data_IF_328050628368
#
_entry.id   IF_328050628368
#
_cell.length_a   1.000
_cell.length_b   1.000
_cell.length_c   1.000
_cell.angle_alpha   90.00
_cell.angle_beta   90.00
_cell.angle_gamma   90.00
#
_symmetry.space_group_name_H-M   'P 1'
#
loop_
_entity.id
_entity.type
_entity.pdbx_description
1 polymer ?
#
# COMPACT_ATOMS: atom_id res chain seq x y z
N UNK A 1 0.80 -2.22 -32.54
CA UNK A 1 1.52 -2.50 -31.06
C UNK A 1 3.00 -2.53 -31.07
N UNK A 2 3.39 -1.60 -31.29
CA UNK A 2 5.29 -2.24 -31.07
C UNK A 2 5.12 -2.58 -29.62
N UNK A 3 6.05 -3.51 -30.07
CA UNK A 3 6.11 -4.31 -28.81
C UNK A 3 7.09 -3.44 -27.20
N UNK A 4 5.85 -3.28 -26.52
CA UNK A 4 6.92 -2.44 -24.86
C UNK A 4 7.42 -3.58 -24.80
N UNK A 5 9.19 -3.47 -25.13
CA UNK A 5 9.76 -4.44 -24.94
C UNK A 5 9.63 -4.90 -23.05
N UNK A 6 9.59 -6.14 -22.75
CA UNK A 6 8.92 -6.79 -22.16
C UNK A 6 10.23 -6.09 -20.81
N UNK A 7 9.69 -5.74 -19.41
CA UNK A 7 10.25 -4.65 -18.77
C UNK A 7 11.32 -5.72 -18.08
N UNK A 8 11.56 -7.22 -17.96
CA UNK A 8 12.29 -7.99 -17.47
C UNK A 8 13.57 -8.40 -18.58
N UNK A 9 13.78 -7.69 -20.06
CA UNK A 9 14.62 -7.37 -20.62
C UNK A 9 15.26 -6.19 -20.56
N UNK A 10 14.37 -4.81 -20.21
CA UNK A 10 14.61 -3.56 -19.82
C UNK A 10 15.74 -3.96 -18.64
N UNK A 11 14.74 -4.39 -17.25
CA UNK A 11 15.73 -4.77 -16.17
C UNK A 11 17.14 -5.43 -16.61
N UNK A 12 16.93 -6.35 -17.38
CA UNK A 12 18.46 -6.78 -17.43
C UNK A 12 19.37 -6.13 -18.29
N UNK A 13 18.82 -5.56 -19.16
CA UNK A 13 20.08 -4.48 -20.16
C UNK A 13 20.26 -3.59 -19.09
N UNK A 14 19.78 -3.08 -18.80
CA UNK A 14 20.10 -1.93 -17.63
C UNK A 14 20.99 -2.24 -16.60
N UNK A 15 20.82 -3.37 -15.80
CA UNK A 15 21.60 -3.83 -15.00
C UNK A 15 22.98 -4.59 -15.68
N UNK A 16 22.73 -4.83 -17.04
CA UNK A 16 24.15 -5.35 -17.95
C UNK A 16 24.79 -4.29 -18.33
N UNK A 17 23.94 -3.02 -18.15
CA UNK A 17 25.10 -2.11 -18.44
C UNK A 17 25.92 -0.92 -17.27
N UNK A 18 24.98 -1.33 -16.22
CA UNK A 18 25.36 -0.39 -14.91
C UNK A 18 27.00 -0.93 -14.92
N UNK A 19 27.69 0.46 -13.69
CA UNK A 19 28.69 -0.40 -12.80
C UNK A 19 28.80 -1.12 -11.77
N UNK A 20 29.69 -1.72 -11.73
CA UNK A 20 29.57 -3.19 -11.10
C UNK A 20 29.21 -2.27 -9.18
N UNK A 21 28.08 -2.87 -8.53
CA UNK A 21 27.43 -2.39 -7.43
C UNK A 21 26.48 -1.41 -7.49
N UNK A 22 26.36 -0.64 -8.94
CA UNK A 22 25.40 0.42 -8.60
C UNK A 22 23.82 -0.21 -9.09
N UNK A 23 23.31 0.64 -8.05
CA UNK A 23 21.33 0.39 -8.13
C UNK A 23 20.65 0.89 -9.46
N UNK A 24 20.01 0.40 -9.89
CA UNK A 24 19.42 0.54 -11.11
C UNK A 24 17.85 1.06 -10.89
N UNK A 25 17.02 0.74 -9.85
CA UNK A 25 15.71 0.64 -9.86
C UNK A 25 15.10 2.33 -10.20
N UNK A 26 15.58 3.47 -9.50
CA UNK A 26 15.25 4.71 -10.33
C UNK A 26 15.58 4.84 -11.41
N UNK A 27 16.44 4.67 -12.19
CA UNK A 27 16.73 4.42 -13.23
C UNK A 27 15.25 3.88 -14.42
N UNK A 28 14.82 2.71 -13.89
CA UNK A 28 13.85 1.70 -14.67
C UNK A 28 12.86 2.86 -14.53
N UNK A 29 12.89 3.32 -12.97
CA UNK A 29 10.99 3.90 -13.12
C UNK A 29 11.68 5.30 -13.83
N UNK A 30 12.66 6.04 -14.34
CA UNK A 30 12.45 7.36 -15.15
C UNK A 30 12.09 6.79 -16.41
N UNK A 31 12.48 5.24 -16.78
CA UNK A 31 12.14 4.92 -17.99
C UNK A 31 11.06 5.04 -17.93
N UNK A 32 10.08 3.99 -16.80
CA UNK A 32 8.90 3.77 -16.88
C UNK A 32 8.13 4.89 -17.22
N UNK A 33 8.34 6.18 -16.05
CA UNK A 33 7.56 7.99 -16.73
C UNK A 33 7.92 8.26 -17.56
N UNK A 34 8.74 8.08 -18.54
CA UNK A 34 8.87 8.46 -19.89
C UNK A 34 7.87 7.60 -20.65
N UNK A 35 7.83 6.30 -20.31
CA UNK A 35 6.75 5.35 -21.24
C UNK A 35 5.22 5.73 -21.40
N UNK A 36 4.80 6.42 -22.43
CA UNK A 36 3.36 6.83 -22.62
C UNK A 36 2.52 5.44 -22.23
N UNK A 37 1.51 5.78 -21.32
CA UNK A 37 0.25 4.19 -20.39
C UNK A 37 0.80 3.75 -19.92
N UNK A 38 2.14 3.62 -19.82
CA UNK A 38 2.86 2.48 -18.93
C UNK A 38 1.86 2.13 -17.67
N UNK A 39 2.00 3.04 -16.70
CA UNK A 39 1.33 3.27 -15.70
C UNK A 39 -0.12 2.96 -15.45
N UNK A 40 -0.90 3.66 -16.57
CA UNK A 40 -1.78 2.96 -16.62
C UNK A 40 -2.51 1.49 -17.04
N UNK A 41 -1.70 1.13 -17.92
CA UNK A 41 -1.48 -0.31 -18.05
C UNK A 41 -0.82 -1.03 -16.62
N UNK A 42 0.29 -0.67 -16.14
CA UNK A 42 0.24 -0.95 -14.84
C UNK A 42 -0.99 -1.36 -13.74
N UNK A 43 -1.33 -0.53 -13.58
CA UNK A 43 -2.60 -0.41 -12.59
C UNK A 43 -3.84 -1.15 -12.59
N UNK A 44 -4.01 -1.43 -14.30
CA UNK A 44 -4.81 -1.91 -14.60
C UNK A 44 -4.80 -3.43 -14.84
N UNK A 45 -3.51 -4.11 -14.92
CA UNK A 45 -2.79 -5.36 -14.60
C UNK A 45 -3.14 -5.93 -13.23
N UNK A 46 -2.87 -4.87 -12.32
CA UNK A 46 -2.10 -5.08 -11.09
C UNK A 46 -3.40 -5.27 -10.27
N UNK A 47 -4.95 -4.64 -10.80
CA UNK A 47 -6.02 -5.03 -10.33
C UNK A 47 -6.89 -6.35 -10.99
N UNK A 48 -6.78 -5.97 -12.41
CA UNK A 48 -7.71 -7.15 -12.82
C UNK A 48 -6.85 -8.72 -12.32
N UNK A 49 -5.37 -8.40 -12.53
CA UNK A 49 -4.53 -9.90 -12.61
C UNK A 49 -4.66 -10.04 -11.25
N UNK A 50 -5.14 -9.61 -10.16
CA UNK A 50 -4.65 -10.25 -8.80
C UNK A 50 -6.32 -11.38 -8.60
N UNK A 51 -7.05 -11.30 -9.10
CA UNK A 51 -8.17 -12.32 -9.27
C UNK A 51 -7.47 -13.31 -10.08
N UNK A 52 -7.41 -14.76 -8.66
CA UNK A 52 -7.25 -16.10 -9.50
C UNK A 52 -7.61 -17.03 -10.56
N UNK A 53 -8.55 -16.60 -10.78
CA UNK A 53 -9.48 -16.40 -11.87
C UNK A 53 -9.23 -16.00 -13.31
N UNK A 54 -8.35 -15.33 -13.15
CA UNK A 54 -8.12 -14.21 -14.15
C UNK A 54 -7.18 -15.15 -15.12
N UNK A 55 -7.15 -14.54 -16.39
CA UNK A 55 -6.07 -15.78 -17.34
C UNK A 55 -4.73 -15.00 -17.29
N UNK A 56 -4.60 -13.42 -16.78
CA UNK A 56 -3.54 -12.98 -16.64
C UNK A 56 -2.26 -13.39 -15.15
N UNK A 57 -2.94 -14.17 -13.96
CA UNK A 57 -3.03 -13.94 -12.86
C UNK A 57 -1.38 -14.94 -12.70
N UNK A 58 -1.50 -15.87 -13.21
CA UNK A 58 -0.46 -16.66 -13.70
C UNK A 58 0.80 -16.40 -14.02
N UNK A 59 0.57 -15.71 -15.28
CA UNK A 59 1.70 -14.90 -15.69
C UNK A 59 2.69 -13.51 -14.35
N UNK A 60 1.60 -12.83 -14.32
CA UNK A 60 1.76 -11.80 -13.51
C UNK A 60 2.80 -12.59 -12.03
N UNK A 61 2.27 -13.56 -11.43
CA UNK A 61 3.14 -14.66 -10.66
C UNK A 61 4.03 -14.44 -10.72
N UNK A 62 4.44 -14.99 -12.05
CA UNK A 62 5.96 -15.54 -12.57
C UNK A 62 6.90 -14.05 -12.67
N UNK A 63 6.16 -12.92 -13.27
CA UNK A 63 6.74 -12.01 -13.64
C UNK A 63 7.46 -11.26 -12.25
N UNK A 64 6.36 -11.22 -11.10
CA UNK A 64 6.51 -10.96 -9.64
C UNK A 64 7.61 -11.84 -9.37
N UNK A 65 8.11 -12.97 -9.49
CA UNK A 65 9.25 -13.66 -9.02
C UNK A 65 10.47 -13.18 -9.72
N UNK A 66 10.32 -13.46 -10.91
CA UNK A 66 11.78 -13.04 -11.70
C UNK A 66 12.11 -11.75 -11.48
N UNK A 67 11.23 -10.82 -11.55
CA UNK A 67 12.19 -9.52 -11.45
C UNK A 67 12.32 -9.23 -9.82
N UNK A 68 11.69 -9.95 -8.61
CA UNK A 68 12.65 -10.39 -7.44
C UNK A 68 13.43 -11.12 -7.76
N UNK A 69 13.99 -11.78 -8.41
CA UNK A 69 14.96 -12.55 -8.81
C UNK A 69 16.69 -11.75 -8.89
N UNK A 70 16.17 -11.00 -9.59
CA UNK A 70 16.82 -10.03 -10.89
C UNK A 70 17.09 -8.67 -9.48
N UNK A 71 16.85 -8.24 -9.29
CA UNK A 71 16.59 -7.16 -7.75
C UNK A 71 17.36 -7.96 -6.81
N UNK A 72 17.17 -8.96 -6.42
CA UNK A 72 18.18 -9.84 -5.19
C UNK A 72 19.61 -9.78 -5.73
N UNK A 73 19.90 -10.16 -7.15
CA UNK A 73 21.09 -10.15 -7.91
C UNK A 73 21.66 -8.62 -8.09
N UNK A 74 20.91 -8.02 -7.91
CA UNK A 74 21.64 -6.39 -8.04
C UNK A 74 21.88 -6.14 -6.65
N UNK A 75 21.33 -6.35 -5.14
CA UNK A 75 20.90 -5.97 -4.56
C UNK A 75 22.48 -6.88 -3.73
N UNK A 76 22.35 -7.93 -4.61
CA UNK A 76 24.01 -8.87 -4.05
C UNK A 76 25.42 -8.14 -4.53
N UNK A 77 24.98 -7.88 -5.67
CA UNK A 77 26.05 -7.09 -6.40
C UNK A 77 26.58 -5.64 -5.46
N UNK A 78 25.44 -5.04 -5.37
CA UNK A 78 25.58 -3.27 -5.00
C UNK A 78 26.69 -3.76 -3.12
N UNK A 79 25.85 -4.81 -2.73
CA UNK A 79 26.28 -5.06 -1.15
C UNK A 79 27.49 -6.07 -1.24
N UNK A 80 28.11 -6.34 -2.08
CA UNK A 80 29.59 -6.84 -2.19
C UNK A 80 30.71 -5.83 -2.57
N UNK A 81 29.80 -4.53 -3.11
CA UNK A 81 30.75 -3.57 -3.90
C UNK A 81 30.68 -2.33 -2.43
N UNK A 82 30.09 -2.91 -1.40
CA UNK A 82 29.91 -1.85 -0.33
C UNK A 82 29.07 -0.84 -0.48
N UNK A 83 28.52 -0.49 -1.63
CA UNK A 83 27.35 0.03 -2.01
C UNK A 83 26.27 0.28 -0.88
N UNK A 84 25.72 -1.05 -0.67
CA UNK A 84 25.04 -1.24 0.66
C UNK A 84 25.47 -2.07 1.79
N UNK A 85 24.91 -1.59 3.20
CA UNK A 85 25.50 -1.72 4.00
C UNK A 85 25.64 -3.29 4.19
N UNK A 86 26.53 -3.99 4.99
CA UNK A 86 26.83 -5.35 4.79
C UNK A 86 25.80 -5.97 5.73
N UNK A 87 25.39 -5.05 6.71
CA UNK A 87 24.03 -5.98 7.67
C UNK A 87 22.75 -5.98 7.24
N UNK A 88 22.57 -5.61 6.12
CA UNK A 88 20.88 -5.51 5.12
C UNK A 88 20.75 -6.96 4.47
N UNK A 89 19.19 -6.75 4.94
CA UNK A 89 18.54 -8.04 4.83
C UNK A 89 18.38 -8.05 3.19
N UNK A 90 19.16 -8.38 2.40
CA UNK A 90 18.71 -8.77 0.83
C UNK A 90 17.76 -8.73 0.82
N UNK A 91 17.35 -10.21 0.48
CA UNK A 91 15.50 -10.58 0.54
C UNK A 91 14.44 -10.23 1.00
N UNK A 92 14.63 -9.60 2.24
CA UNK A 92 13.77 -8.52 2.80
C UNK A 92 13.56 -7.49 2.39
N UNK A 93 14.93 -6.20 2.16
CA UNK A 93 14.76 -5.26 1.43
C UNK A 93 14.48 -5.07 0.13
N UNK A 94 14.95 -6.36 -0.97
CA UNK A 94 13.89 -6.71 -1.93
C UNK A 94 12.34 -7.01 -2.09
N UNK A 95 11.81 -7.30 -1.28
CA UNK A 95 10.62 -7.42 -1.27
C UNK A 95 9.58 -6.13 -0.89
N UNK A 96 10.23 -5.12 0.17
CA UNK A 96 9.78 -3.66 0.43
C UNK A 96 9.99 -2.93 -0.35
N UNK A 97 11.15 -3.02 -1.20
CA UNK A 97 11.51 -2.15 -1.76
C UNK A 97 10.26 -2.14 -2.93
N UNK A 98 10.56 -3.62 -3.68
CA UNK A 98 9.42 -4.16 -4.39
C UNK A 98 7.79 -3.39 -4.40
N UNK A 99 7.59 -3.31 -3.31
CA UNK A 99 6.11 -3.44 -2.96
C UNK A 99 6.03 -1.49 -2.86
N UNK A 100 7.12 -1.28 -2.46
CA UNK A 100 7.34 0.57 -2.00
C UNK A 100 7.26 1.02 -3.51
N UNK A 101 7.72 0.67 -4.05
CA UNK A 101 7.61 0.92 -6.20
C UNK A 101 5.91 0.56 -6.74
N UNK A 102 5.49 -0.68 -6.52
CA UNK A 102 4.04 -1.02 -6.77
C UNK A 102 3.48 0.14 -6.11
N UNK A 103 3.39 0.34 -4.87
CA UNK A 103 2.50 1.59 -4.29
C UNK A 103 3.00 2.85 -4.52
N UNK A 104 3.74 3.51 -4.96
CA UNK A 104 4.44 4.43 -5.87
C UNK A 104 3.71 5.12 -6.86
N UNK A 105 4.28 4.10 -7.84
CA UNK A 105 3.44 3.83 -8.70
C UNK A 105 2.12 4.09 -9.08
N UNK A 106 1.04 3.82 -7.96
CA UNK A 106 -0.26 3.58 -7.84
C UNK A 106 -0.65 5.12 -7.28
N UNK A 107 0.09 5.34 -6.24
CA UNK A 107 0.18 6.48 -5.75
C UNK A 107 -0.20 7.99 -6.04
N UNK A 108 1.18 8.04 -7.30
CA UNK A 108 1.18 8.91 -8.46
C UNK A 108 0.31 9.32 -9.07
N UNK A 109 -0.80 8.39 -9.31
CA UNK A 109 -1.72 8.67 -10.46
C UNK A 109 -3.12 9.10 -9.71
N UNK A 110 -3.01 9.23 -8.14
CA UNK A 110 -3.98 9.70 -7.41
C UNK A 110 -3.53 11.39 -6.80
N UNK A 111 -2.15 10.95 -6.21
CA UNK A 111 -2.06 12.56 -5.53
C UNK A 111 -0.25 12.84 -7.03
N UNK A 112 -0.33 13.13 -8.05
CA UNK A 112 0.75 13.49 -9.04
C UNK A 112 1.75 14.75 -8.97
N UNK A 113 0.80 15.61 -8.19
CA UNK A 113 1.23 16.57 -7.82
C UNK A 113 2.41 16.62 -6.13
N UNK A 114 1.87 15.66 -5.81
CA UNK A 114 2.92 15.14 -4.21
C UNK A 114 3.41 14.05 -4.56
N UNK A 115 3.50 13.06 -5.59
CA UNK A 115 4.48 11.38 -5.66
C UNK A 115 5.37 11.73 -6.59
N UNK A 116 6.29 11.72 -6.48
CA UNK A 116 7.49 11.17 -7.52
C UNK A 116 7.89 10.28 -7.31
N UNK A 117 7.78 9.37 -8.45
CA UNK A 117 8.25 7.84 -8.13
C UNK A 117 9.87 7.86 -7.76
N UNK A 118 10.39 8.42 -8.90
CA UNK A 118 12.03 8.52 -9.25
C UNK A 118 12.64 9.26 -8.26
N UNK A 119 12.33 10.44 -7.23
CA UNK A 119 12.89 11.00 -6.42
C UNK A 119 12.27 9.83 -5.42
N UNK A 120 11.81 9.32 -5.05
CA UNK A 120 11.59 8.40 -4.14
C UNK A 120 11.96 7.54 -4.11
N UNK A 121 12.42 6.76 -5.11
CA UNK A 121 13.75 5.69 -5.17
C UNK A 121 14.43 6.13 -4.78
N UNK A 122 15.05 6.99 -5.68
CA UNK A 122 16.35 7.59 -5.21
C UNK A 122 16.99 8.15 -4.13
N UNK A 123 16.33 8.46 -3.07
CA UNK A 123 16.50 8.80 -1.76
C UNK A 123 16.18 7.06 -0.93
N UNK A 124 15.17 6.33 -1.53
CA UNK A 124 15.55 5.07 -0.89
C UNK A 124 16.55 4.38 -0.97
N UNK A 125 17.16 4.74 -2.27
CA UNK A 125 18.22 3.85 -2.79
C UNK A 125 19.68 4.13 -1.50
N UNK A 126 19.62 5.39 -1.93
CA UNK A 126 20.78 6.53 -0.97
C UNK A 126 20.60 5.98 0.08
N UNK A 127 19.42 5.36 1.13
CA UNK A 127 19.39 5.19 2.65
C UNK A 127 19.90 3.82 3.01
N UNK A 128 20.58 2.53 1.93
CA UNK A 128 20.55 1.56 2.20
C UNK A 128 22.24 1.71 2.01
N UNK A 129 23.09 2.66 1.95
CA UNK A 129 24.24 2.63 2.12
C UNK A 129 24.86 2.77 3.97
N UNK A 130 23.36 3.12 4.46
CA UNK A 130 23.59 3.58 6.30
C UNK A 130 23.49 2.02 6.28
N UNK A 131 24.09 1.33 7.52
CA UNK A 131 23.40 0.32 8.39
C UNK A 131 22.09 0.31 9.21
N UNK A 132 21.43 -0.98 8.89
CA UNK A 132 20.15 -1.37 9.50
C UNK A 132 20.41 -0.29 11.15
N UNK A 133 18.94 0.24 10.83
CA UNK A 133 18.83 1.18 12.74
C UNK A 133 19.78 2.36 12.67
N UNK A 134 20.26 2.92 11.50
CA UNK A 134 21.08 3.60 11.69
C UNK A 134 20.62 4.98 12.45
N UNK A 135 21.41 5.61 13.45
CA UNK A 135 21.49 7.20 14.20
C UNK A 135 22.73 7.93 13.65
N UNK A 136 22.72 9.05 13.50
CA UNK A 136 23.96 9.80 13.55
C UNK A 136 24.18 9.78 14.88
N UNK A 137 25.55 9.53 15.20
CA UNK A 137 26.42 9.98 16.42
C UNK A 137 26.25 11.47 17.06
N UNK A 138 26.18 12.22 16.27
CA UNK A 138 26.07 14.03 16.56
C UNK A 138 24.73 14.03 16.85
N UNK A 139 23.45 13.28 16.74
CA UNK A 139 22.35 13.67 16.71
C UNK A 139 22.16 13.81 18.62
N UNK A 140 21.86 14.14 18.95
CA UNK A 140 21.58 14.60 20.48
C UNK A 140 19.64 14.38 20.63
N UNK A 141 19.50 13.29 21.29
CA UNK A 141 17.91 13.08 21.59
C UNK A 141 18.04 13.86 22.68
N UNK A 142 18.96 14.41 23.50
CA UNK A 142 18.09 15.04 24.96
C UNK A 142 18.13 16.87 24.90
N UNK A 143 18.07 17.05 23.48
CA UNK A 143 17.65 18.58 23.92
C UNK A 143 16.09 19.08 23.39
N UNK A 144 16.44 19.25 24.49
CA UNK A 144 15.02 20.33 25.64
C UNK A 144 14.01 20.38 24.29
N UNK A 145 13.38 19.08 23.99
CA UNK A 145 12.06 18.80 22.86
C UNK A 145 11.22 19.13 24.36
N UNK A 146 10.14 20.58 23.76
CA UNK A 146 8.63 20.18 24.17
C UNK A 146 7.82 18.90 23.45
N UNK A 147 7.48 18.65 24.55
CA UNK A 147 6.75 17.56 24.64
C UNK A 147 5.87 17.31 23.22
N UNK A 148 5.95 16.62 22.34
CA UNK A 148 5.29 16.25 20.92
C UNK A 148 3.71 16.61 21.43
N UNK A 149 3.36 17.38 20.16
CA UNK A 149 1.57 17.90 20.25
C UNK A 149 0.66 16.75 20.55
N UNK A 150 -0.14 16.75 20.62
CA UNK A 150 -1.48 15.72 20.42
C UNK A 150 -1.47 14.86 18.98
N UNK A 151 -1.95 13.76 19.25
CA UNK A 151 -1.84 12.86 18.39
C UNK A 151 -2.68 13.17 16.87
N UNK A 152 -2.30 13.19 16.06
CA UNK A 152 -2.90 13.63 15.05
C UNK A 152 -4.47 12.06 15.00
N UNK A 153 -5.17 12.62 14.70
CA UNK A 153 -7.01 11.79 13.98
C UNK A 153 -7.09 11.27 12.87
N UNK A 154 -6.86 9.81 12.34
CA UNK A 154 -6.83 10.03 11.27
C UNK A 154 -8.46 9.86 10.71
N UNK A 155 -8.42 11.20 9.12
CA UNK A 155 -9.45 11.96 8.71
C UNK A 155 -10.01 10.32 7.66
N UNK A 156 -10.79 9.34 8.13
CA UNK A 156 -11.60 8.89 7.13
C UNK A 156 -12.49 9.57 6.24
N UNK A 157 -12.89 9.39 4.96
CA UNK A 157 -13.80 9.93 4.04
C UNK A 157 -15.39 9.23 5.08
N UNK A 158 -16.28 10.15 5.43
CA UNK A 158 -17.27 10.18 5.61
C UNK A 158 -18.10 10.24 5.04
N UNK A 159 -19.58 9.15 5.15
CA UNK A 159 -20.53 9.28 4.08
C UNK A 159 -21.65 9.37 5.40
N UNK A 160 -22.91 9.81 4.83
CA UNK A 160 -24.03 10.31 5.23
C UNK A 160 -24.50 9.15 6.12
N UNK A 161 -25.08 9.84 7.35
CA UNK A 161 -25.58 8.82 8.43
C UNK A 161 -26.97 8.02 7.20
N UNK A 162 -26.80 6.72 7.64
CA UNK A 162 -27.92 6.14 7.65
C UNK A 162 -28.11 4.97 8.67
N UNK A 163 -29.54 5.95 9.16
CA UNK A 163 -30.20 5.64 10.23
C UNK A 163 -30.37 3.81 10.32
N UNK A 164 -29.73 3.57 11.77
CA UNK A 164 -30.03 2.16 11.87
C UNK A 164 -31.69 1.63 12.03
N UNK A 165 -32.10 1.19 11.09
CA UNK A 165 -33.18 0.43 10.88
C UNK A 165 -33.44 -0.89 11.70
N UNK A 166 -34.56 -1.43 11.65
CA UNK A 166 -34.92 -2.67 12.64
C UNK A 166 -33.66 -4.01 12.66
N UNK A 167 -33.45 -4.45 13.77
CA UNK A 167 -32.61 -5.72 14.04
C UNK A 167 -32.47 -6.66 12.80
N UNK A 168 -33.66 -6.92 11.98
CA UNK A 168 -33.70 -7.70 10.89
C UNK A 168 -33.07 -6.82 9.58
N UNK A 169 -33.33 -5.51 9.43
CA UNK A 169 -32.62 -4.95 8.88
C UNK A 169 -31.23 -4.85 8.46
N UNK A 170 -31.26 -4.45 10.06
CA UNK A 170 -29.30 -4.26 10.09
C UNK A 170 -28.31 -6.04 9.82
N UNK A 171 -28.77 -7.24 10.04
CA UNK A 171 -28.85 -8.41 9.68
C UNK A 171 -28.86 -8.68 7.92
N UNK A 172 -29.92 -8.33 7.33
CA UNK A 172 -29.65 -7.88 5.95
C UNK A 172 -28.59 -6.97 5.49
N UNK A 173 -28.68 -5.91 5.38
CA UNK A 173 -27.35 -5.09 5.14
C UNK A 173 -26.25 -5.31 5.62
N UNK A 174 -26.07 -6.36 6.41
CA UNK A 174 -24.52 -6.67 6.70
C UNK A 174 -24.35 -7.71 5.76
N UNK A 175 -25.52 -8.83 5.38
CA UNK A 175 -25.32 -9.71 4.16
C UNK A 175 -24.64 -9.66 2.93
N UNK A 176 -25.74 -8.11 2.25
CA UNK A 176 -25.43 -7.34 1.26
C UNK A 176 -24.18 -7.41 1.10
N UNK A 177 -23.59 -6.69 2.30
CA UNK A 177 -22.52 -5.91 2.05
C UNK A 177 -21.51 -6.90 2.36
N UNK A 178 -21.28 -7.92 2.76
CA UNK A 178 -20.67 -8.91 2.86
C UNK A 178 -20.27 -9.74 1.80
N UNK A 179 -21.18 -10.24 0.73
CA UNK A 179 -21.49 -10.67 -0.59
C UNK A 179 -21.19 -9.74 -1.70
N UNK A 180 -21.66 -8.64 -1.03
CA UNK A 180 -21.04 -7.14 -2.75
C UNK A 180 -19.48 -7.51 -2.57
N UNK A 181 -18.69 -6.95 -1.12
CA UNK A 181 -17.21 -7.26 -0.89
C UNK A 181 -16.77 -8.32 -1.38
N UNK A 182 -17.26 -9.70 -1.52
CA UNK A 182 -16.98 -10.95 -1.75
C UNK A 182 -16.30 -10.39 -2.91
N UNK A 183 -17.89 -10.15 -3.69
CA UNK A 183 -18.07 -9.91 -5.16
C UNK A 183 -17.10 -9.41 -5.71
N UNK A 184 -17.01 -7.97 -5.40
CA UNK A 184 -16.11 -7.09 -5.92
C UNK A 184 -14.58 -7.75 -5.83
N UNK A 185 -14.31 -8.12 -5.05
CA UNK A 185 -12.84 -8.86 -4.75
C UNK A 185 -12.71 -9.67 -5.53
N UNK A 186 -13.07 -10.48 -6.08
CA UNK A 186 -13.15 -11.18 -6.77
C UNK A 186 -13.20 -10.97 -8.35
N UNK A 187 -14.69 -10.57 -8.85
CA UNK A 187 -14.87 -10.21 -10.06
C UNK A 187 -14.43 -8.23 -10.53
N UNK A 188 -13.99 -8.10 -9.90
CA UNK A 188 -14.31 -6.63 -9.98
C UNK A 188 -15.41 -5.94 -9.82
N UNK A 189 -15.24 -4.27 -9.73
CA UNK A 189 -16.46 -3.46 -9.26
C UNK A 189 -16.86 -3.43 -10.52
N UNK A 190 -16.35 -3.41 -11.72
CA UNK A 190 -16.98 -3.20 -13.39
C UNK A 190 -18.27 -4.61 -13.66
N UNK A 191 -17.61 -5.53 -13.46
CA UNK A 191 -18.46 -6.83 -13.84
C UNK A 191 -19.72 -7.65 -13.44
N UNK A 192 -19.72 -6.95 -11.65
CA UNK A 192 -20.21 -7.33 -10.97
C UNK A 192 -22.08 -6.63 -10.84
N UNK A 193 -22.57 -7.02 -11.54
CA UNK A 193 -24.12 -6.45 -11.39
C UNK A 193 -24.79 -6.29 -10.09
N UNK A 194 -26.42 -5.39 -10.42
CA UNK A 194 -26.33 -5.56 -9.19
C UNK A 194 -27.56 -7.00 -8.71
N UNK A 195 -27.89 -7.48 -10.07
CA UNK A 195 -28.34 -9.13 -9.91
C UNK A 195 -27.59 -9.83 -9.47
N UNK A 196 -26.10 -10.40 -9.68
CA UNK A 196 -25.46 -11.16 -9.56
C UNK A 196 -25.16 -10.87 -7.17
N UNK A 197 -25.22 -9.97 -7.10
CA UNK A 197 -25.54 -9.55 -5.55
C UNK A 197 -26.33 -10.42 -5.51
N UNK A 198 -27.79 -9.41 -5.36
CA UNK A 198 -28.86 -10.09 -5.16
C UNK A 198 -29.02 -11.33 -5.33
N UNK A 199 -28.33 -12.75 -6.23
CA UNK A 199 -28.50 -13.68 -6.64
C UNK A 199 -27.49 -14.32 -5.04
N UNK A 200 -27.04 -13.98 -5.05
CA UNK A 200 -25.30 -14.15 -4.01
C UNK A 200 -26.11 -13.94 -2.77
N UNK A 201 -26.92 -13.26 -2.54
CA UNK A 201 -27.64 -12.71 -0.98
C UNK A 201 -28.90 -13.49 -0.76
N UNK A 202 -29.33 -14.25 -2.05
CA UNK A 202 -30.82 -15.20 -2.02
C UNK A 202 -32.25 -13.84 -2.16
N UNK A 203 -31.41 -12.91 -2.01
CA UNK A 203 -32.90 -11.86 -2.54
C UNK A 203 -33.17 -11.38 -3.66
N UNK A 204 -34.51 -10.71 -4.03
CA UNK A 204 -34.37 -9.95 -5.18
C UNK A 204 -33.84 -8.75 -5.48
N UNK A 205 -33.60 -8.22 -6.42
CA UNK A 205 -33.09 -6.67 -7.05
C UNK A 205 -33.70 -5.92 -6.53
N UNK A 206 -35.25 -6.10 -6.50
CA UNK A 206 -35.85 -4.79 -5.49
C UNK A 206 -35.65 -4.78 -3.96
N UNK A 207 -35.65 -5.84 -3.67
CA UNK A 207 -35.01 -5.90 -1.83
C UNK A 207 -33.65 -5.24 -1.71
N UNK A 208 -32.83 -5.51 -2.54
CA UNK A 208 -31.29 -5.22 -2.73
C UNK A 208 -31.51 -3.63 -2.54
N UNK A 209 -32.18 -3.24 -3.94
CA UNK A 209 -32.38 -1.65 -4.06
C UNK A 209 -32.92 -0.86 -2.89
N UNK A 210 -33.90 -1.58 -2.00
CA UNK A 210 -34.58 -0.86 -1.15
C UNK A 210 -33.35 -0.42 0.32
N UNK A 211 -32.61 -1.36 0.15
CA UNK A 211 -31.30 -1.18 1.29
C UNK A 211 -30.08 -0.28 1.10
N UNK A 212 -29.79 -0.29 -0.43
CA UNK A 212 -28.54 -0.03 -1.43
C UNK A 212 -28.88 0.65 -2.48
N UNK A 213 -29.54 2.20 -2.60
CA UNK A 213 -30.83 2.51 -4.22
C UNK A 213 -29.72 2.12 -5.02
N UNK A 214 -28.42 2.30 -5.04
CA UNK A 214 -27.39 1.98 -6.41
C UNK A 214 -26.05 0.90 -5.92
N UNK A 215 -25.89 0.95 -7.00
CA UNK A 215 -24.15 0.02 -7.15
C UNK A 215 -23.10 1.24 -6.49
N UNK A 216 -22.92 2.03 -6.58
CA UNK A 216 -22.31 2.93 -6.31
C UNK A 216 -22.54 3.10 -4.79
N UNK A 217 -23.48 3.40 -3.85
CA UNK A 217 -23.86 3.28 -3.26
C UNK A 217 -23.51 2.10 -2.28
N UNK A 218 -23.85 0.97 -2.53
CA UNK A 218 -23.34 -0.08 -2.10
C UNK A 218 -21.91 -0.35 -1.94
N UNK A 219 -21.26 -0.02 -3.06
CA UNK A 219 -19.63 0.27 -3.12
C UNK A 219 -19.07 1.12 -1.92
N UNK A 220 -19.48 2.67 -2.14
CA UNK A 220 -19.30 3.53 -0.70
C UNK A 220 -19.42 3.08 0.14
N UNK A 221 -20.46 2.02 1.01
CA UNK A 221 -20.36 1.05 1.80
C UNK A 221 -19.33 0.32 2.27
N UNK A 222 -19.41 -0.40 1.28
CA UNK A 222 -18.30 -1.46 1.11
C UNK A 222 -16.65 -1.15 1.65
N UNK A 223 -16.50 0.41 0.69
CA UNK A 223 -15.71 1.52 1.34
C UNK A 223 -15.62 1.71 2.83
N UNK A 224 -16.61 2.54 3.54
CA UNK A 224 -16.82 2.79 4.14
C UNK A 224 -16.27 1.62 5.84
N UNK A 225 -17.34 0.55 5.33
CA UNK A 225 -16.60 -0.98 6.27
C UNK A 225 -15.23 -1.12 6.53
N UNK A 226 -14.96 -0.80 5.24
CA UNK A 226 -13.19 -1.36 5.64
C UNK A 226 -12.49 -0.16 5.86
N UNK A 227 -12.91 1.32 5.86
CA UNK A 227 -12.01 2.39 7.41
C UNK A 227 -12.79 2.12 8.31
N UNK A 228 -13.44 1.57 8.25
CA UNK A 228 -14.45 1.78 9.99
C UNK A 228 -13.41 0.22 10.76
N UNK A 229 -13.36 -0.61 10.00
CA UNK A 229 -12.46 -2.06 10.79
C UNK A 229 -11.04 -1.47 10.38
N UNK A 230 -10.30 -1.16 9.94
CA UNK A 230 -9.37 -0.34 9.93
C UNK A 230 -8.85 0.72 11.04
N UNK A 231 -10.18 1.49 11.87
CA UNK A 231 -9.95 2.43 12.71
C UNK A 231 -9.86 1.46 14.04
N UNK A 232 -10.95 0.63 13.99
CA UNK A 232 -11.16 -0.54 14.93
C UNK A 232 -10.29 -1.28 15.48
N UNK A 233 -9.61 -2.07 14.55
CA UNK A 233 -8.75 -2.75 14.62
C UNK A 233 -7.30 -1.81 14.42
N UNK A 234 -6.98 -0.82 14.48
CA UNK A 234 -5.56 -0.27 14.61
C UNK A 234 -6.07 0.47 15.82
N UNK A 235 -7.06 0.57 16.61
CA UNK A 235 -7.37 0.93 18.33
C UNK A 235 -5.91 1.22 18.87
N UNK A 236 -5.32 2.49 19.00
CA UNK A 236 -4.37 3.11 19.41
C UNK A 236 -5.13 3.11 21.07
N UNK A 237 -5.49 2.59 21.59
CA UNK A 237 -6.67 2.69 22.36
C UNK A 237 -5.46 2.53 23.72
N UNK A 238 -4.46 4.15 24.43
CA UNK A 238 -3.33 4.00 25.40
C UNK A 238 -2.17 3.79 24.53
N UNK A 239 -1.85 4.57 23.04
CA UNK A 239 -0.70 4.64 22.82
C UNK A 239 -0.06 5.84 23.50
N UNK A 240 0.59 6.41 24.40
CA UNK A 240 1.48 7.36 24.83
C UNK A 240 1.80 8.44 23.81
N UNK A 241 2.99 8.15 22.62
CA UNK A 241 3.60 8.48 21.49
C UNK A 241 2.77 8.43 20.23
N UNK A 242 3.96 9.53 18.97
CA UNK A 242 3.55 8.63 17.82
C UNK A 242 4.24 7.56 17.36
N UNK A 243 5.65 7.50 18.01
CA UNK A 243 6.30 6.62 17.64
C UNK A 243 5.70 5.00 18.18
N UNK A 244 5.18 4.82 19.45
CA UNK A 244 4.26 3.72 20.10
C UNK A 244 3.15 3.54 18.86
N UNK A 245 2.69 4.38 18.49
CA UNK A 245 1.54 4.32 17.15
C UNK A 245 2.12 3.71 16.05
N UNK A 246 3.54 4.65 15.56
CA UNK A 246 3.48 4.10 14.40
C UNK A 246 4.00 1.93 14.41
N UNK A 247 5.05 1.84 15.68
CA UNK A 247 5.37 0.40 16.03
C UNK A 247 4.43 -0.23 16.08
N UNK A 248 2.93 0.37 16.10
CA UNK A 248 1.68 -0.91 16.36
C UNK A 248 1.27 -1.31 14.81
N UNK A 249 1.26 -0.36 13.82
CA UNK A 249 0.72 -0.92 12.50
C UNK A 249 1.19 -1.92 11.88
N UNK A 250 2.48 -2.97 12.24
CA UNK A 250 2.45 -4.58 11.89
C UNK A 250 1.44 -5.32 12.26
N UNK A 251 1.00 -4.83 13.91
CA UNK A 251 -0.03 -5.91 15.00
C UNK A 251 -1.22 -5.35 14.53
N UNK A 252 -1.66 -4.62 13.90
CA UNK A 252 -2.85 -3.85 13.32
C UNK A 252 -2.94 -4.68 11.96
N UNK A 253 -1.84 -4.46 11.19
CA UNK A 253 -1.95 -5.27 9.60
C UNK A 253 -2.05 -6.96 9.59
N UNK A 254 -1.30 -7.47 10.76
CA UNK A 254 -1.31 -8.91 11.41
C UNK A 254 -3.01 -9.28 11.45
N UNK A 255 -3.61 -9.05 12.49
CA UNK A 255 -5.37 -8.56 12.72
C UNK A 255 -5.96 -8.36 11.49
N UNK A 256 -5.74 -7.56 10.73
CA UNK A 256 -6.54 -7.19 9.41
C UNK A 256 -6.82 -8.42 8.59
N UNK A 257 -5.73 -9.02 8.10
CA UNK A 257 -4.57 -9.98 7.25
C UNK A 257 -4.88 -11.67 7.99
N UNK A 258 -5.71 -11.85 9.19
CA UNK A 258 -6.15 -12.65 9.57
C UNK A 258 -7.55 -12.89 9.96
N UNK A 259 -8.26 -11.44 10.30
CA UNK A 259 -9.71 -11.72 10.59
C UNK A 259 -10.74 -10.99 9.75
N UNK A 260 -10.07 -9.98 8.42
CA UNK A 260 -10.91 -9.94 7.28
C UNK A 260 -10.01 -9.74 6.52
N UNK A 261 -9.51 -10.80 5.63
CA UNK A 261 -8.51 -10.86 4.27
C UNK A 261 -9.71 -10.18 3.09
N UNK A 262 -10.46 -10.30 3.26
CA UNK A 262 -11.33 -9.91 1.82
C UNK A 262 -11.66 -8.46 2.08
N UNK A 263 -11.79 -7.61 3.01
CA UNK A 263 -11.22 -6.09 2.96
C UNK A 263 -9.98 -5.72 2.78
N UNK A 264 -8.87 -6.43 3.05
CA UNK A 264 -7.76 -6.25 2.10
C UNK A 264 -8.05 -6.21 0.22
N UNK A 265 -8.76 -7.34 0.02
CA UNK A 265 -8.67 -7.80 -1.63
C UNK A 265 -9.57 -7.11 -2.37
N UNK A 266 -10.80 -6.54 -1.47
CA UNK A 266 -11.55 -5.53 -2.22
C UNK A 266 -11.33 -4.06 -2.37
N UNK A 267 -10.43 -4.03 -1.14
CA UNK A 267 -9.18 -2.44 -1.21
C UNK A 267 -8.53 -2.68 -2.34
N UNK A 268 -7.64 -3.56 -2.32
CA UNK A 268 -6.43 -3.28 -3.75
C UNK A 268 -6.94 -3.45 -4.71
N UNK A 269 -7.78 -4.15 -5.28
CA UNK A 269 -8.31 -4.47 -6.47
C UNK A 269 -9.22 -3.05 -6.51
N UNK A 270 -9.98 -2.78 -5.65
CA UNK A 270 -10.48 -1.19 -6.20
C UNK A 270 -9.67 -0.23 -6.15
N UNK A 271 -8.86 0.05 -5.13
CA UNK A 271 -7.71 0.88 -5.60
C UNK A 271 -7.08 1.10 -7.10
N UNK A 272 -6.80 -0.34 -7.71
CA UNK A 272 -6.19 -0.28 -8.81
C UNK A 272 -7.29 0.34 -10.36
N UNK A 273 -8.90 -0.03 -10.01
CA UNK A 273 -9.69 -0.19 -11.00
C UNK A 273 -10.48 1.45 -10.99
N UNK A 274 -10.26 2.32 -9.41
CA UNK A 274 -10.81 3.45 -9.51
C UNK A 274 -9.70 4.42 -10.19
N UNK A 275 -8.65 4.19 -10.42
CA UNK A 275 -7.48 4.91 -10.93
C UNK A 275 -8.28 5.99 -12.19
N UNK A 276 -9.02 5.61 -13.06
CA UNK A 276 -9.27 6.51 -13.91
C UNK A 276 -10.84 7.45 -13.16
N UNK A 277 -9.97 8.80 -13.55
CA UNK A 277 -11.52 9.63 -12.69
C UNK A 277 -12.94 9.57 -12.99
N UNK A 278 -13.02 9.13 -14.12
CA UNK A 278 -14.73 8.47 -14.28
C UNK A 278 -15.20 7.37 -13.44
N UNK A 279 -14.11 7.09 -13.10
CA UNK A 279 -14.68 6.04 -11.56
C UNK A 279 -15.22 6.27 -10.66
N UNK A 280 -16.40 5.98 -9.88
CA UNK A 280 -17.20 6.45 -8.76
C UNK A 280 -16.48 6.70 -7.58
N UNK A 281 -15.71 5.41 -7.34
CA UNK A 281 -14.69 5.86 -6.02
C UNK A 281 -13.22 6.29 -6.25
N UNK A 282 -13.21 6.88 -7.67
CA UNK A 282 -11.89 7.54 -7.67
C UNK A 282 -11.04 8.52 -7.00
N UNK A 283 -12.53 9.89 -6.19
CA UNK A 283 -12.42 10.88 -5.28
C UNK A 283 -12.13 10.24 -3.99
N UNK A 284 -12.96 8.96 -3.42
CA UNK A 284 -12.91 8.56 -2.56
C UNK A 284 -11.33 8.06 -2.20
N UNK A 285 -10.49 7.41 -3.08
CA UNK A 285 -9.18 6.98 -2.96
C UNK A 285 -8.37 8.42 -2.59
N UNK A 286 -8.69 8.96 -3.87
CA UNK A 286 -8.14 10.06 -3.65
C UNK A 286 -7.89 11.09 -2.61
N UNK A 287 -9.27 11.43 -1.65
CA UNK A 287 -9.21 11.99 -0.55
C UNK A 287 -8.49 10.95 0.79
N UNK A 288 -8.92 9.57 0.31
CA UNK A 288 -8.08 8.91 1.10
C UNK A 288 -6.92 8.71 1.18
N UNK A 289 -5.94 8.61 0.44
CA UNK A 289 -4.58 8.69 -0.03
C UNK A 289 -4.41 10.38 1.12
N UNK A 290 -5.01 11.51 0.52
CA UNK A 290 -4.23 12.36 0.71
C UNK A 290 -4.33 13.10 2.38
N UNK A 291 -5.28 12.52 3.01
CA UNK A 291 -5.26 12.09 4.26
C UNK A 291 -4.65 11.27 5.16
N UNK A 292 -4.19 10.14 4.39
CA UNK A 292 -3.47 9.07 5.15
C UNK A 292 -1.44 9.97 4.84
N UNK A 293 -1.46 10.47 3.96
CA UNK A 293 -0.39 11.44 3.54
C UNK A 293 -0.14 12.18 4.63
N UNK A 294 -1.04 13.43 5.17
CA UNK A 294 -1.16 14.45 5.88
C UNK A 294 -1.10 13.69 7.45
N UNK A 295 -1.38 12.44 7.96
CA UNK A 295 -1.48 11.84 8.76
C UNK A 295 -0.35 10.61 9.29
N UNK A 296 0.28 10.61 8.69
CA UNK A 296 1.80 9.60 8.67
C UNK A 296 2.52 10.75 8.35
N UNK A 297 2.63 11.84 7.76
CA UNK A 297 3.69 12.86 8.31
C UNK A 297 3.51 13.32 8.95
N UNK A 298 2.34 13.79 9.89
CA UNK A 298 2.07 14.32 11.40
C UNK A 298 2.80 13.07 12.30
N UNK A 299 2.72 11.82 12.21
CA UNK A 299 3.31 11.22 13.32
C UNK A 299 4.52 10.64 13.23
N UNK A 300 5.50 10.87 11.85
CA UNK A 300 6.93 10.48 11.51
C UNK A 300 7.22 12.28 12.12
N UNK A 301 6.88 13.25 12.14
CA UNK A 301 7.02 14.69 12.50
C UNK A 301 6.64 14.73 14.26
N UNK A 302 5.81 14.08 14.76
CA UNK A 302 6.19 14.36 16.14
C UNK A 302 7.24 12.80 16.56
N UNK A 303 7.20 11.67 16.27
CA UNK A 303 8.04 10.93 16.40
C UNK A 303 9.25 11.82 16.44
N UNK A 304 9.67 12.53 15.62
CA UNK A 304 11.32 12.94 15.20
C UNK A 304 11.52 13.81 16.27
N UNK A 305 10.31 15.01 16.89
CA UNK A 305 9.97 15.99 17.79
C UNK A 305 10.38 15.22 19.24
N UNK A 306 9.84 13.66 19.43
CA UNK A 306 10.02 12.62 20.65
C UNK A 306 11.74 12.10 20.61
N UNK A 307 12.21 12.47 19.26
CA UNK A 307 13.58 11.78 19.39
C UNK A 307 13.47 10.46 18.74
N UNK A 308 12.20 9.55 18.48
CA UNK A 308 11.88 8.57 17.79
C UNK A 308 12.72 8.18 16.57
N UNK A 309 11.91 9.30 16.00
CA UNK A 309 12.95 9.13 14.33
C UNK A 309 13.99 9.50 14.45
N UNK A 310 15.10 9.33 13.72
CA UNK A 310 16.14 10.47 13.58
C UNK A 310 15.50 11.66 13.10
N UNK A 311 16.97 12.43 13.48
CA UNK A 311 16.86 13.87 12.63
C UNK A 311 17.34 14.10 11.43
N UNK A 312 18.29 13.08 10.74
CA UNK A 312 18.10 13.35 9.34
C UNK A 312 17.21 12.40 8.70
N UNK A 313 16.06 11.65 9.04
CA UNK A 313 15.28 11.13 7.94
C UNK A 313 13.63 12.50 7.81
N UNK A 314 13.57 12.37 6.30
CA UNK A 314 11.99 13.45 5.91
C UNK A 314 11.01 12.68 6.68
N UNK A 315 10.03 13.25 7.46
CA UNK A 315 8.94 12.58 7.72
C UNK A 315 7.86 12.60 6.38
N UNK A 316 7.89 13.43 5.81
CA UNK A 316 7.27 13.54 4.41
C UNK A 316 7.77 12.31 3.76
N UNK A 317 8.93 11.82 3.43
CA UNK A 317 9.48 10.59 2.95
C UNK A 317 8.96 9.73 3.37
N UNK A 318 9.80 9.37 4.70
CA UNK A 318 8.80 8.12 5.35
C UNK A 318 7.35 7.55 5.42
N UNK A 319 6.52 9.04 5.80
CA UNK A 319 5.02 8.76 5.36
C UNK A 319 4.84 8.18 4.18
N UNK A 320 5.37 8.94 3.04
CA UNK A 320 5.45 8.50 1.88
C UNK A 320 5.17 7.36 1.26
N UNK A 321 6.95 6.61 2.03
CA UNK A 321 7.57 5.41 1.62
C UNK A 321 6.47 4.21 2.35
N UNK A 322 6.27 4.24 3.22
CA UNK A 322 5.20 3.54 4.24
C UNK A 322 4.18 3.44 3.57
N UNK A 323 3.33 4.34 3.28
CA UNK A 323 1.88 3.95 2.04
C UNK A 323 2.32 3.06 1.50
N UNK A 324 2.99 3.79 0.47
CA UNK A 324 3.28 2.99 -0.31
C UNK A 324 3.45 1.08 -0.42
N UNK A 325 5.14 1.11 0.49
CA UNK A 325 5.09 0.09 0.56
C UNK A 325 4.16 -0.58 1.32
N UNK A 326 3.45 -0.07 2.42
CA UNK A 326 2.05 -1.22 2.64
C UNK A 326 1.27 -1.75 1.11
N UNK A 327 0.88 -0.83 0.79
CA UNK A 327 -0.15 -1.24 -0.37
C UNK A 327 0.01 -2.39 -0.99
N UNK A 328 1.49 -1.46 -1.40
CA UNK A 328 2.36 -2.79 -2.74
C UNK A 328 2.32 -3.97 -1.75
N UNK A 329 2.50 -3.85 -0.54
CA UNK A 329 2.51 -5.42 0.09
C UNK A 329 1.23 -6.05 0.08
N UNK A 330 0.13 -5.28 -0.09
CA UNK A 330 -1.02 -5.64 -0.21
C UNK A 330 -1.10 -6.04 -1.63
N UNK A 331 -1.14 -5.50 -2.47
CA UNK A 331 -0.92 -6.05 -4.03
C UNK A 331 -0.22 -6.87 -4.07
N UNK A 332 1.27 -7.72 -3.63
CA UNK A 332 2.27 -8.87 -4.19
C UNK A 332 1.26 -9.74 -2.74
N UNK A 333 0.56 -9.77 -2.11
CA UNK A 333 0.26 -10.59 -1.11
C UNK A 333 -1.30 -11.17 -1.93
N UNK A 334 -1.83 -10.77 -2.95
CA UNK A 334 -3.03 -11.13 -3.67
C UNK A 334 -2.11 -12.10 -4.44
N UNK A 335 -0.96 -12.32 -4.87
CA UNK A 335 -0.68 -13.01 -6.06
C UNK A 335 0.43 -14.61 -4.83
N UNK A 336 0.74 -14.14 -3.87
CA UNK A 336 1.59 -15.02 -2.94
C UNK A 336 1.08 -15.31 -1.45
N UNK A 337 -0.21 -15.12 -0.87
CA UNK A 337 -0.55 -15.11 0.13
C UNK A 337 0.30 -15.67 1.23
N UNK A 338 0.83 -16.99 0.98
CA UNK A 338 1.38 -18.82 1.65
C UNK A 338 2.90 -17.90 1.85
N UNK A 339 3.48 -17.28 1.19
CA UNK A 339 4.47 -16.46 1.53
C UNK A 339 5.07 -15.51 1.87
N UNK A 340 3.96 -14.00 1.55
CA UNK A 340 4.32 -12.88 2.41
C UNK A 340 2.96 -12.73 3.27
N UNK A 341 4.35 -12.40 4.49
CA UNK A 341 3.80 -11.91 5.56
C UNK A 341 3.82 -10.23 5.34
N UNK A 342 2.70 -9.92 5.25
CA UNK A 342 2.81 -8.34 5.33
C UNK A 342 3.18 -7.85 6.58
N UNK A 343 3.20 -8.27 7.64
CA UNK A 343 3.01 -7.48 8.76
C UNK A 343 4.91 -7.67 9.04
N UNK A 344 5.38 -9.53 8.62
CA UNK A 344 6.71 -8.73 8.81
C UNK A 344 7.73 -8.11 8.78
N UNK A 345 7.07 -7.69 7.34
CA UNK A 345 7.84 -6.71 6.27
C UNK A 345 7.37 -5.02 6.75
N UNK A 346 6.61 -5.28 7.63
CA UNK A 346 5.99 -3.77 8.27
C UNK A 346 6.97 -3.16 9.00
N UNK A 347 7.24 -4.78 9.87
CA UNK A 347 8.15 -4.64 11.35
C UNK A 347 9.45 -4.27 10.98
N UNK A 348 9.69 -5.07 10.21
CA UNK A 348 11.39 -4.59 9.86
C UNK A 348 11.86 -3.76 9.33
N UNK A 349 11.19 -2.79 8.44
CA UNK A 349 11.22 -1.54 8.03
C UNK A 349 11.21 -0.53 9.12
N UNK A 350 9.74 -0.37 10.29
CA UNK A 350 9.32 0.53 11.38
C UNK A 350 10.87 0.12 12.40
N UNK A 351 10.97 -1.21 12.25
CA UNK A 351 12.39 -1.08 13.29
C UNK A 351 14.16 -0.40 12.92
N UNK A 352 14.15 -0.17 11.38
CA UNK A 352 15.16 0.44 10.70
C UNK A 352 14.79 1.83 10.97
N UNK A 353 13.43 1.93 10.62
CA UNK A 353 13.61 3.74 10.98
C UNK A 353 13.14 4.24 11.85
N UNK A 354 12.64 3.55 13.07
CA UNK A 354 12.60 4.28 13.88
C UNK A 354 13.66 3.17 15.69
N UNK A 355 14.67 3.25 14.98
CA UNK A 355 15.57 2.36 16.09
C UNK A 355 15.58 3.00 17.60
N UNK A 356 15.69 1.77 18.64
CA UNK A 356 16.33 2.22 20.01
C UNK A 356 16.68 3.23 20.05
N UNK A 357 16.26 4.09 20.93
CA UNK A 357 16.80 5.46 21.77
C UNK A 357 18.37 4.69 22.55
#
# INVERSE_FOLDING_TARGET
MRRLADNESVFSAIAAAAEPGELVFSSIAERNARTPGYLELFAALTGEASAAGHPAHARMRERYCRLRSLSVDVLEDAKYHGVIAADRDVDGETVRHTAGWDGLQLLSQYLPDRVDVVEMLEERENLWALPVAWRDPDDDPSSDADAAGPLPELRTTATPDTEPGYAVGRRRRAQILADATRLFARDGYGDTSLQDIATAVGVSKSTLLHHYPSKELLLSAVLTERDSAINENQGFSGAASAGEVLRSIPDGAARSAQDEPGLIEVYAVLSCEAVPAAHPAHDYFATRFANALEYFTELFRLAQVDGDLPADRDPVHEATWLIAMWDGLQYQWLYDRERLDIATHLRAHLDDVLPPR
#
